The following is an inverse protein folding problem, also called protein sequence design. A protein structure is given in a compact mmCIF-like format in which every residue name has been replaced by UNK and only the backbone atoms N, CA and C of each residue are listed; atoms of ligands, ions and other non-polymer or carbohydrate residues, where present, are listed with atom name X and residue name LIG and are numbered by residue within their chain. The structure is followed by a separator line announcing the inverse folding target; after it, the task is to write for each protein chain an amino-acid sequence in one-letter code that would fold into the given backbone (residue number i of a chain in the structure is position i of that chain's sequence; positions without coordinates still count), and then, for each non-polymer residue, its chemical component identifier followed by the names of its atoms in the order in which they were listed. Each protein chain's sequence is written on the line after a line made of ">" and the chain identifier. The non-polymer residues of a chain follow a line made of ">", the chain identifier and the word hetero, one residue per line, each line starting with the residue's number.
data_IF_844969176207
#
_entry.id   IF_844969176207
#
_cell.length_a   1.000
_cell.length_b   1.000
_cell.length_c   1.000
_cell.angle_alpha   90.00
_cell.angle_beta   90.00
_cell.angle_gamma   90.00
#
_symmetry.space_group_name_H-M   'P 1'
#
loop_
_entity.id
_entity.type
_entity.pdbx_description
1 polymer ?
#
# COMPACT_ATOMS: atom_id res chain seq x y z
N UNK A 1 -10.99 -16.79 2.38
CA UNK A 1 -10.49 -15.65 2.08
C UNK A 1 -9.14 -15.76 2.13
N UNK A 2 -8.12 -15.40 0.88
CA UNK A 2 -6.56 -15.28 1.00
C UNK A 2 -6.34 -14.35 2.11
N UNK A 3 -5.15 -14.21 2.63
CA UNK A 3 -4.63 -13.21 3.30
C UNK A 3 -4.65 -11.86 3.01
N UNK A 4 -4.41 -12.33 1.49
CA UNK A 4 -3.38 -10.72 0.57
C UNK A 4 -4.68 -10.36 0.39
N UNK A 5 -6.04 -10.81 -0.10
CA UNK A 5 -7.18 -10.23 -0.11
C UNK A 5 -8.29 -9.61 0.88
N UNK A 6 -7.92 -10.42 1.71
CA UNK A 6 -8.64 -9.77 3.47
C UNK A 6 -7.80 -8.17 3.70
N UNK A 7 -6.21 -8.14 2.97
CA UNK A 7 -5.65 -7.32 3.33
C UNK A 7 -5.87 -6.00 2.15
N UNK A 8 -5.77 -6.48 0.83
CA UNK A 8 -6.32 -5.66 -0.07
C UNK A 8 -7.67 -4.84 0.17
N UNK A 9 -8.63 -5.47 0.24
CA UNK A 9 -10.07 -5.01 1.50
C UNK A 9 -9.68 -4.17 2.22
N UNK A 10 -8.76 -3.98 3.65
CA UNK A 10 -8.88 -3.58 4.51
C UNK A 10 -7.87 -2.49 4.40
N UNK A 11 -6.88 -2.20 3.04
CA UNK A 11 -6.16 -1.06 2.55
C UNK A 11 -6.81 -0.66 1.16
N UNK A 12 -8.31 -0.75 0.82
CA UNK A 12 -8.71 -0.23 -0.41
C UNK A 12 -8.00 -0.19 -1.37
N UNK A 13 -6.88 -1.04 -1.64
CA UNK A 13 -5.59 -1.35 -2.53
C UNK A 13 -4.93 -2.52 -2.26
N UNK A 14 -4.30 -2.59 -3.53
CA UNK A 14 -3.28 -3.80 -3.66
C UNK A 14 -2.31 -3.79 -2.51
N UNK A 15 -2.07 -4.94 -1.85
CA UNK A 15 -0.60 -4.76 -1.08
C UNK A 15 0.96 -4.75 -1.76
N UNK A 16 1.21 -3.71 -0.84
CA UNK A 16 2.89 -3.68 -2.16
C UNK A 16 3.49 -4.20 -0.99
N UNK A 17 5.07 -5.03 -1.42
CA UNK A 17 5.98 -5.69 -0.83
C UNK A 17 5.14 -6.92 0.37
N UNK A 18 4.26 -7.07 0.26
CA UNK A 18 3.16 -7.83 1.21
C UNK A 18 4.84 -9.50 1.24
N UNK A 19 4.81 -9.48 2.99
CA UNK A 19 5.62 -11.11 3.25
C UNK A 19 4.46 -11.61 3.59
N UNK A 20 4.21 -11.42 4.78
CA UNK A 20 3.17 -12.65 5.01
C UNK A 20 2.19 -11.44 6.44
N UNK A 21 1.34 -12.30 7.07
CA UNK A 21 0.73 -11.46 7.76
C UNK A 21 1.38 -11.61 9.42
N UNK A 22 1.73 -10.66 9.88
CA UNK A 22 2.52 -10.75 11.25
C UNK A 22 1.93 -11.05 12.43
N UNK A 23 0.27 -10.19 12.21
CA UNK A 23 -0.17 -10.40 13.62
C UNK A 23 -2.00 -10.32 13.13
N UNK A 24 -2.67 -11.44 13.87
CA UNK A 24 -4.17 -11.07 13.40
C UNK A 24 -4.26 -10.37 14.64
N UNK A 25 -5.84 -10.10 14.50
CA UNK A 25 -6.70 -9.67 15.83
C UNK A 25 -7.21 -10.94 16.21
N UNK A 26 -7.92 -10.63 17.82
CA UNK A 26 -8.68 -12.37 18.48
C UNK A 26 -9.76 -12.32 17.51
N UNK A 27 -10.52 -11.42 15.91
CA UNK A 27 -11.64 -12.16 15.20
C UNK A 27 -10.87 -13.28 14.06
N UNK A 28 -9.45 -13.03 13.82
CA UNK A 28 -9.08 -13.87 12.96
C UNK A 28 -8.51 -13.34 11.90
N UNK A 29 -8.78 -11.79 11.34
CA UNK A 29 -8.29 -11.01 10.75
C UNK A 29 -7.21 -10.45 10.93
N UNK A 30 -6.32 -10.01 9.47
CA UNK A 30 -4.88 -9.46 9.58
C UNK A 30 -4.81 -8.01 10.19
N UNK A 31 -4.43 -7.70 11.14
CA UNK A 31 -4.18 -6.93 11.90
C UNK A 31 -2.94 -6.21 11.22
N UNK A 32 -1.72 -6.46 11.47
CA UNK A 32 -0.24 -6.37 11.08
C UNK A 32 0.31 -6.96 10.24
N UNK A 33 0.87 -6.81 8.81
CA UNK A 33 1.20 -7.54 8.10
C UNK A 33 3.05 -7.08 7.94
N UNK A 34 4.30 -8.01 7.14
CA UNK A 34 5.33 -7.92 7.04
C UNK A 34 5.22 -7.17 6.07
N UNK A 35 6.49 -6.61 6.01
CA UNK A 35 6.98 -6.34 4.26
C UNK A 35 8.39 -6.50 4.29
N UNK A 36 8.49 -6.95 2.79
CA UNK A 36 9.68 -6.69 1.96
C UNK A 36 10.80 -5.02 2.53
N UNK A 37 11.52 -4.99 2.23
CA UNK A 37 12.35 -3.88 2.29
C UNK A 37 12.50 -3.29 0.65
N UNK A 38 11.71 -4.04 -0.09
CA UNK A 38 11.28 -4.22 -1.35
C UNK A 38 10.27 -4.53 -2.57
N UNK A 39 9.41 -3.54 -3.08
CA UNK A 39 8.45 -4.27 -3.85
C UNK A 39 9.04 -5.09 -5.04
N UNK A 40 8.58 -5.70 -6.25
CA UNK A 40 8.80 -6.34 -7.30
C UNK A 40 9.30 -5.38 -8.44
N UNK A 41 8.94 -4.19 -8.15
CA UNK A 41 10.01 -2.89 -8.79
C UNK A 41 11.21 -2.45 -8.35
N UNK A 42 11.51 -2.96 -7.18
CA UNK A 42 12.68 -2.37 -6.43
C UNK A 42 12.57 -1.35 -5.83
N UNK A 43 11.48 -0.72 -5.36
CA UNK A 43 11.19 0.24 -5.17
C UNK A 43 11.38 0.27 -3.18
N UNK A 44 11.39 1.12 -2.57
CA UNK A 44 11.65 0.93 -1.32
C UNK A 44 10.92 1.07 -0.59
N UNK A 45 10.47 -0.35 0.19
CA UNK A 45 9.49 -0.12 1.23
C UNK A 45 9.64 0.57 2.76
N UNK A 46 8.98 1.94 3.20
CA UNK A 46 9.67 2.41 4.48
C UNK A 46 9.93 1.93 5.78
N UNK A 47 8.41 0.98 5.67
CA UNK A 47 8.87 0.24 7.17
C UNK A 47 8.76 -1.49 6.91
N UNK A 48 9.13 -2.33 8.11
CA UNK A 48 8.97 -3.81 8.11
C UNK A 48 7.40 -3.90 8.47
N UNK A 49 6.86 -3.79 9.44
CA UNK A 49 5.42 -3.94 9.75
C UNK A 49 4.87 -2.56 9.49
N UNK A 50 3.76 -2.99 9.04
CA UNK A 50 2.49 -1.92 8.50
C UNK A 50 1.12 -2.30 9.42
N UNK A 51 0.40 -1.30 10.12
CA UNK A 51 -1.15 -1.98 10.60
C UNK A 51 -1.62 -1.74 9.13
N UNK A 52 -3.02 -2.87 8.91
CA UNK A 52 -3.98 -3.33 8.21
C UNK A 52 -5.36 -3.20 8.94
N UNK A 53 -5.45 -3.61 9.97
CA UNK A 53 -6.50 -3.21 10.51
C UNK A 53 -7.41 -2.32 10.83
N UNK A 54 -8.90 -2.32 10.37
CA UNK A 54 -9.62 -0.49 9.95
C UNK A 54 -10.15 0.44 11.40
N UNK A 55 -10.08 -0.49 12.70
CA UNK A 55 -10.45 -0.14 13.72
C UNK A 55 -8.82 0.42 14.40
N UNK A 56 -7.64 0.06 14.29
CA UNK A 56 -6.42 0.66 14.91
C UNK A 56 -5.87 1.49 13.51
N UNK A 57 -5.74 1.55 12.54
CA UNK A 57 -5.40 2.29 11.40
C UNK A 57 -6.28 3.72 12.02
N UNK A 58 -7.85 3.93 12.04
CA UNK A 58 -8.46 4.83 12.66
C UNK A 58 -8.41 5.23 14.03
N UNK A 59 -8.01 4.73 14.84
CA UNK A 59 -7.91 4.79 16.04
C UNK A 59 -6.66 5.64 16.07
N UNK A 60 -5.45 5.05 15.71
CA UNK A 60 -4.16 5.54 15.64
C UNK A 60 -4.23 7.22 14.48
N UNK A 61 -4.78 7.01 14.04
CA UNK A 61 -5.21 8.32 13.58
C UNK A 61 -5.72 9.38 13.86
N UNK A 62 -6.78 9.23 15.55
CA UNK A 62 -7.56 9.67 15.55
C UNK A 62 -6.45 10.43 17.06
N UNK A 63 -5.29 9.26 17.41
CA UNK A 63 -4.39 9.76 18.50
C UNK A 63 -3.38 10.51 17.85
N UNK A 64 -2.92 10.35 16.68
CA UNK A 64 -2.24 11.65 16.10
C UNK A 64 -2.63 12.72 15.70
N UNK A 65 -3.80 12.88 15.35
CA UNK A 65 -4.62 14.15 15.01
C UNK A 65 -4.75 14.91 16.54
N UNK A 66 -4.86 14.36 17.68
CA UNK A 66 -4.44 14.70 18.65
C UNK A 66 -3.29 15.61 19.36
N UNK A 67 -2.32 15.49 18.56
CA UNK A 67 -0.84 15.72 18.42
C UNK A 67 0.09 14.67 19.05
N UNK A 68 -0.73 13.48 19.34
CA UNK A 68 0.70 11.78 19.83
C UNK A 68 1.86 11.92 19.13
N UNK A 69 1.84 11.86 18.19
CA UNK A 69 3.39 12.06 17.52
C UNK A 69 4.36 13.04 18.26
N UNK A 70 3.64 14.32 18.55
CA UNK A 70 4.71 15.35 19.05
C UNK A 70 4.40 15.00 20.99
N UNK A 71 3.75 14.61 21.01
CA UNK A 71 3.59 14.39 22.63
C UNK A 71 4.22 13.25 23.17
N UNK A 72 4.27 12.35 22.34
CA UNK A 72 5.19 11.04 22.35
C UNK A 72 6.76 10.89 22.19
N UNK A 73 6.67 12.03 21.28
CA UNK A 73 8.52 12.77 21.04
C UNK A 73 8.89 12.72 22.13
N UNK A 74 8.09 14.03 22.49
CA UNK A 74 8.50 14.65 23.95
C UNK A 74 8.10 13.83 24.92
N UNK A 75 7.35 12.68 25.15
CA UNK A 75 8.42 11.62 26.04
C UNK A 75 9.21 10.68 25.88
N UNK A 76 9.78 10.36 25.11
CA UNK A 76 10.87 9.72 24.75
C UNK A 76 12.48 10.24 24.96
N UNK A 77 12.05 12.32 24.66
CA UNK A 77 13.22 12.82 25.17
C UNK A 77 13.10 13.25 26.81
N UNK A 78 12.37 12.97 27.42
CA UNK A 78 12.06 12.91 28.86
C UNK A 78 12.32 12.06 29.96
N UNK A 79 12.46 10.82 29.30
CA UNK A 79 12.37 9.48 29.71
C UNK A 79 13.14 8.34 29.18
N UNK A 80 14.50 8.46 29.75
CA UNK A 80 15.39 7.37 29.23
C UNK A 80 14.82 5.95 28.96
N UNK A 81 14.27 5.66 29.62
CA UNK A 81 13.72 4.10 29.20
C UNK A 81 12.93 4.03 28.01
N UNK A 82 12.12 5.04 27.70
CA UNK A 82 11.41 4.68 26.52
C UNK A 82 12.52 5.38 25.38
N UNK A 83 13.27 5.83 25.43
CA UNK A 83 14.73 6.36 24.56
C UNK A 83 15.41 5.05 24.35
N UNK A 84 15.52 4.52 25.46
CA UNK A 84 16.70 3.30 24.96
C UNK A 84 15.71 1.87 24.39
N UNK A 85 14.33 1.84 24.56
CA UNK A 85 13.67 1.19 24.10
C UNK A 85 13.43 1.53 22.76
N UNK A 86 13.44 2.46 22.61
CA UNK A 86 13.26 3.32 21.18
C UNK A 86 14.78 2.75 20.17
N UNK A 87 15.74 2.86 20.75
CA UNK A 87 16.89 2.85 19.66
C UNK A 87 17.08 1.26 19.92
N UNK A 88 16.55 0.40 20.71
CA UNK A 88 16.75 -0.83 20.39
C UNK A 88 15.56 -1.28 19.60
N UNK A 89 14.63 -0.80 19.53
CA UNK A 89 13.52 -1.09 18.60
C UNK A 89 14.29 -0.60 16.95
N UNK A 90 14.70 0.00 17.00
CA UNK A 90 15.16 0.79 15.58
C UNK A 90 16.59 -0.31 15.62
N UNK A 91 17.27 -0.55 16.35
CA UNK A 91 18.11 -1.32 16.16
C UNK A 91 17.86 -2.87 15.44
N UNK A 92 16.91 -3.28 15.96
CA UNK A 92 16.18 -4.78 15.23
C UNK A 92 15.56 -4.24 14.04
N UNK A 93 14.95 -3.37 13.85
CA UNK A 93 14.06 -2.85 12.75
C UNK A 93 15.19 -3.10 11.31
N UNK A 94 16.09 -2.24 11.60
CA UNK A 94 17.14 -1.94 10.51
C UNK A 94 18.16 -3.41 10.41
N UNK A 95 17.90 -4.68 11.27
CA UNK A 95 18.67 -5.52 11.53
C UNK A 95 17.96 -6.69 10.66
N UNK A 96 16.50 -6.66 10.72
CA UNK A 96 15.73 -7.28 9.70
C UNK A 96 15.24 -7.10 8.71
N UNK A 97 15.45 -5.52 8.61
CA UNK A 97 15.63 -5.47 7.08
C UNK A 97 16.90 -5.99 5.98
N UNK A 98 17.79 -5.94 6.85
CA UNK A 98 18.96 -6.39 5.75
C UNK A 98 18.70 -7.99 6.08
N UNK A 99 17.84 -8.41 7.18
CA UNK A 99 17.99 -10.14 6.35
C UNK A 99 16.72 -10.39 5.48
N UNK A 100 15.84 -9.41 5.67
CA UNK A 100 14.78 -10.15 4.73
C UNK A 100 14.77 -9.50 3.39
N UNK A 101 16.62 -8.40 3.12
CA UNK A 101 16.79 -8.30 1.93
C UNK A 101 17.30 -9.14 1.15
N UNK A 102 17.98 -10.42 1.86
CA UNK A 102 18.67 -11.42 1.34
C UNK A 102 19.70 -10.95 0.59
N UNK A 103 20.54 -9.99 1.11
CA UNK A 103 21.80 -9.28 -0.11
C UNK A 103 21.17 -8.48 -1.31
N UNK A 104 19.96 -8.61 -1.42
CA UNK A 104 18.88 -7.68 -2.50
C UNK A 104 19.05 -6.42 -2.40
N UNK A 105 19.65 -5.15 -3.32
CA UNK A 105 19.49 -3.92 -3.29
C UNK A 105 18.56 -2.95 -4.50
N UNK A 106 17.27 -2.37 -3.79
CA UNK A 106 16.73 -1.85 -4.58
C UNK A 106 17.28 -0.41 -5.25
N UNK A 107 16.69 0.14 -5.56
CA UNK A 107 17.18 1.78 -6.53
C UNK A 107 17.38 2.09 -5.50
N UNK A 108 17.68 2.24 -4.54
CA UNK A 108 18.22 3.49 -3.46
C UNK A 108 19.73 3.00 -2.96
N UNK A 109 20.14 1.81 -3.43
CA UNK A 109 20.99 1.03 -3.21
C UNK A 109 21.54 0.78 -2.09
N UNK A 110 20.56 0.22 -1.21
CA UNK A 110 20.31 -0.12 0.19
C UNK A 110 20.01 0.80 1.31
N UNK A 111 20.21 2.40 0.63
CA UNK A 111 19.70 3.25 1.74
C UNK A 111 18.44 3.06 3.01
N UNK A 112 17.46 2.37 2.33
CA UNK A 112 16.23 1.96 2.94
C UNK A 112 16.87 0.95 4.40
N UNK A 113 17.71 0.57 4.18
CA UNK A 113 17.86 -0.35 5.56
C UNK A 113 18.45 0.62 6.55
N UNK A 114 18.81 1.87 6.56
CA UNK A 114 18.79 2.45 7.72
C UNK A 114 18.06 3.13 8.41
N UNK A 115 16.52 2.96 7.97
CA UNK A 115 15.17 3.06 8.11
C UNK A 115 15.01 2.83 9.55
N UNK A 116 14.56 3.87 10.39
CA UNK A 116 14.35 2.70 11.59
C UNK A 116 12.66 2.48 11.53
N UNK A 117 12.10 2.67 12.91
CA UNK A 117 10.61 1.90 12.66
C UNK A 117 9.63 2.35 11.90
N UNK A 118 9.36 3.95 12.21
CA UNK A 118 8.65 5.07 11.35
C UNK A 118 9.21 5.05 10.15
N UNK A 119 10.18 4.25 9.65
CA UNK A 119 10.75 4.45 7.73
C UNK A 119 11.77 6.01 8.04
N UNK A 120 12.19 6.67 9.24
CA UNK A 120 13.15 7.53 9.06
C UNK A 120 14.91 6.86 9.30
N UNK A 121 15.55 8.19 8.86
CA UNK A 121 16.82 8.34 9.24
C UNK A 121 17.06 8.71 10.40
N UNK A 122 16.18 9.44 10.91
CA UNK A 122 16.29 10.72 12.16
C UNK A 122 16.36 10.17 12.87
N UNK A 123 17.22 9.78 13.92
CA UNK A 123 17.18 9.00 15.52
C UNK A 123 16.21 10.25 16.49
N UNK A 124 15.68 9.63 17.53
CA UNK A 124 14.72 10.04 18.16
C UNK A 124 13.61 11.07 17.86
N UNK A 125 12.98 11.36 17.12
CA UNK A 125 11.64 11.64 16.58
C UNK A 125 10.75 10.67 16.37
N UNK A 126 9.62 10.34 16.14
CA UNK A 126 8.86 9.84 15.75
C UNK A 126 7.72 10.76 14.41
N UNK A 127 8.27 9.68 13.24
CA UNK A 127 7.10 10.21 12.50
C UNK A 127 5.62 9.68 12.14
N UNK A 128 5.33 8.95 12.38
CA UNK A 128 4.10 8.38 13.02
C UNK A 128 4.11 7.32 13.94
N UNK A 129 2.63 7.14 14.41
CA UNK A 129 2.51 5.81 15.53
C UNK A 129 2.44 4.60 15.14
N UNK A 130 1.75 4.74 13.59
CA UNK A 130 1.37 3.04 13.12
C UNK A 130 2.38 2.83 12.86
N UNK A 131 3.63 3.27 12.45
CA UNK A 131 4.86 2.00 12.30
C UNK A 131 4.95 1.47 13.71
N UNK A 132 5.49 2.70 14.80
CA UNK A 132 5.30 2.09 16.08
C UNK A 132 4.67 1.18 17.07
N UNK A 133 2.90 0.89 16.93
CA UNK A 133 2.32 -0.06 17.12
C UNK A 133 2.25 -0.98 16.16
N UNK A 134 2.53 -0.97 15.13
CA UNK A 134 2.38 -2.17 14.06
C UNK A 134 4.19 -2.83 14.46
N UNK A 135 5.16 -2.28 15.09
CA UNK A 135 6.32 -2.87 15.42
C UNK A 135 5.84 -3.97 16.34
N UNK A 136 5.61 -2.79 17.48
CA UNK A 136 5.03 -3.62 19.27
C UNK A 136 4.12 -5.08 18.90
N UNK A 137 2.92 -4.70 18.10
CA UNK A 137 2.08 -6.03 18.10
C UNK A 137 2.96 -7.28 17.12
N UNK A 138 4.04 -6.78 16.28
CA UNK A 138 4.48 -8.27 15.49
C UNK A 138 5.33 -9.20 16.71
N UNK A 139 6.12 -7.56 17.69
CA UNK A 139 7.30 -7.64 17.99
C UNK A 139 7.31 -7.73 19.60
N UNK A 140 6.78 -8.08 20.41
CA UNK A 140 6.47 -7.84 22.00
C UNK A 140 7.63 -7.43 22.77
N UNK A 141 7.86 -6.77 23.73
CA UNK A 141 8.92 -6.50 24.46
C UNK A 141 9.37 -5.03 23.98
N UNK A 142 8.65 -3.88 22.77
CA UNK A 142 8.87 -2.66 22.47
C UNK A 142 7.80 -1.64 23.04
N UNK A 143 8.34 -1.61 24.56
CA UNK A 143 7.57 -0.40 25.52
C UNK A 143 7.20 -0.02 25.12
N UNK A 144 7.61 1.80 24.09
CA UNK A 144 7.29 2.58 23.71
C UNK A 144 5.97 2.33 22.84
N UNK A 145 6.14 1.51 21.93
CA UNK A 145 4.97 0.88 21.21
C UNK A 145 3.91 0.30 21.82
N UNK A 146 4.12 -0.58 22.75
CA UNK A 146 3.07 -1.00 23.84
C UNK A 146 2.57 0.20 24.61
N UNK A 147 3.40 1.22 24.76
CA UNK A 147 1.95 2.48 25.55
C UNK A 147 1.46 3.14 24.48
N UNK A 148 1.79 2.93 22.86
CA UNK A 148 1.56 4.07 22.20
C UNK A 148 -0.41 2.87 21.93
N UNK A 149 -0.28 1.77 22.02
CA UNK A 149 -1.04 0.42 21.94
C UNK A 149 -1.84 0.88 22.89
N UNK A 150 -1.61 0.71 24.26
CA UNK A 150 -2.34 0.83 25.36
C UNK A 150 -3.35 2.43 25.15
N UNK A 151 -3.10 3.39 24.67
CA UNK A 151 -4.17 4.00 24.51
C UNK A 151 -5.22 3.96 23.11
N UNK A 152 -4.92 2.63 22.65
CA UNK A 152 -5.96 2.01 21.99
C UNK A 152 -7.10 1.72 22.81
N UNK A 153 -7.90 2.33 23.31
CA UNK A 153 -8.70 1.09 24.88
C UNK A 153 -10.21 1.54 24.04
N UNK A 154 -10.95 0.14 23.69
CA UNK A 154 -10.67 -1.16 23.90
C UNK A 154 -9.49 -1.06 22.31
N UNK A 155 -8.40 -2.21 22.67
CA UNK A 155 -7.50 -2.24 21.81
C UNK A 155 -8.55 -3.10 20.12
N UNK A 156 -9.15 -4.13 20.73
CA UNK A 156 -9.83 -4.67 19.54
C UNK A 156 -11.51 -4.39 19.99
N UNK A 157 -12.00 -3.59 18.83
CA UNK A 157 -13.33 -3.75 18.85
C UNK A 157 -13.93 -5.12 19.54
N UNK A 158 -15.30 -5.10 20.21
CA UNK A 158 -16.33 -6.10 20.23
C UNK A 158 -16.64 -7.01 19.39
N UNK A 159 -16.80 -6.85 18.17
CA UNK A 159 -16.84 -7.37 16.69
C UNK A 159 -15.84 -7.14 15.75
N UNK A 160 -15.82 -7.80 15.13
CA UNK A 160 -14.90 -7.39 14.24
C UNK A 160 -15.29 -6.01 13.17
N UNK A 161 -14.16 -5.26 12.83
CA UNK A 161 -13.96 -4.15 11.99
C UNK A 161 -14.73 -4.80 10.79
N UNK A 162 -14.32 -5.87 10.38
CA UNK A 162 -14.18 -6.43 8.76
C UNK A 162 -15.54 -7.24 8.55
N UNK A 163 -16.50 -7.61 9.97
CA UNK A 163 -17.92 -7.52 9.54
C UNK A 163 -18.73 -6.90 10.05
N UNK A 164 -18.38 -5.59 10.79
CA UNK A 164 -19.02 -4.39 10.38
C UNK A 164 -18.63 -3.65 9.15
N UNK A 165 -17.56 -3.90 8.37
CA UNK A 165 -17.31 -3.61 6.77
C UNK A 165 -18.36 -4.23 6.25
N UNK A 166 -19.56 -3.50 6.12
CA UNK A 166 -20.05 -3.20 4.72
C UNK A 166 -18.40 -3.47 3.48
N UNK A 167 -18.06 -4.54 2.50
CA UNK A 167 -17.48 -3.86 1.49
C UNK A 167 -17.30 -2.19 1.22
N UNK A 168 -16.77 -1.77 0.97
CA UNK A 168 -16.36 -0.07 0.66
C UNK A 168 -17.86 -0.52 -0.50
N UNK A 169 -19.27 0.73 -0.06
CA UNK A 169 -20.10 0.10 -1.04
C UNK A 169 -19.67 0.48 -2.59
N UNK A 170 -19.72 -0.43 -3.58
CA UNK A 170 -18.91 -0.54 -4.80
C UNK A 170 -18.55 0.68 -5.31
N UNK A 171 -19.64 1.98 -4.97
CA UNK A 171 -19.59 3.35 -5.68
C UNK A 171 -18.01 3.86 -5.05
N UNK A 172 -17.94 3.59 -3.49
CA UNK A 172 -16.75 4.28 -3.21
C UNK A 172 -15.12 3.16 -3.80
N UNK A 173 -15.06 2.12 -4.23
CA UNK A 173 -14.12 1.41 -4.73
C UNK A 173 -14.43 1.90 -6.50
N UNK A 174 -15.44 2.32 -6.58
CA UNK A 174 -15.34 2.69 -7.98
C UNK A 174 -14.87 4.37 -7.78
N UNK A 175 -15.09 4.92 -7.32
CA UNK A 175 -14.95 6.15 -7.05
C UNK A 175 -13.25 6.31 -6.73
N UNK A 176 -12.84 6.00 -5.89
CA UNK A 176 -11.29 5.67 -6.06
C UNK A 176 -10.94 5.04 -7.36
N UNK A 177 -10.83 4.31 -8.08
CA UNK A 177 -10.68 3.47 -9.59
C UNK A 177 -11.13 4.32 -10.36
N UNK A 178 -12.24 5.01 -10.87
CA UNK A 178 -12.26 6.13 -11.52
C UNK A 178 -11.13 7.50 -11.53
N UNK A 179 -10.74 7.62 -10.21
CA UNK A 179 -10.00 8.63 -9.85
C UNK A 179 -8.48 8.15 -10.24
N UNK A 180 -8.00 7.25 -10.41
CA UNK A 180 -7.03 6.62 -10.83
C UNK A 180 -6.63 6.52 -11.92
N UNK A 181 -8.32 6.14 -13.08
CA UNK A 181 -8.05 5.79 -14.12
C UNK A 181 -8.07 7.27 -14.35
N UNK A 182 -8.56 8.23 -14.63
CA UNK A 182 -8.66 9.52 -14.63
C UNK A 182 -6.77 10.26 -14.90
N UNK A 183 -6.43 9.43 -13.46
CA UNK A 183 -5.09 10.49 -13.09
C UNK A 183 -3.97 10.11 -14.52
N UNK A 184 -4.25 8.26 -14.53
CA UNK A 184 -3.26 7.57 -15.87
C UNK A 184 -3.77 8.35 -17.03
N UNK A 185 -4.77 8.69 -17.03
CA UNK A 185 -5.25 9.15 -18.32
C UNK A 185 -4.65 10.99 -18.65
N UNK A 186 -4.49 11.68 -17.37
CA UNK A 186 -3.87 13.18 -17.65
C UNK A 186 -2.18 12.83 -17.78
N UNK A 187 -1.71 11.69 -17.10
CA UNK A 187 -0.31 11.76 -17.38
C UNK A 187 0.01 10.39 -18.67
N UNK A 188 -0.76 10.45 -19.33
CA UNK A 188 -0.36 10.03 -20.87
C UNK A 188 -1.23 11.19 -21.76
N UNK A 189 -1.63 12.14 -21.52
CA UNK A 189 -2.06 13.27 -22.15
C UNK A 189 -0.54 14.36 -22.08
N UNK A 190 0.08 14.31 -20.37
CA UNK A 190 0.92 14.81 -20.21
C UNK A 190 2.82 14.22 -21.21
N UNK A 191 2.00 13.41 -20.81
CA UNK A 191 3.32 12.87 -22.01
C UNK A 191 3.30 12.89 -23.91
N UNK A 192 2.42 13.46 -24.20
CA UNK A 192 2.14 14.33 -25.31
C UNK A 192 3.33 14.90 -26.04
N UNK A 193 4.17 15.60 -24.68
CA UNK A 193 5.46 16.67 -25.30
C UNK A 193 6.45 15.73 -25.51
N UNK A 194 6.23 14.69 -25.47
CA UNK A 194 7.52 13.56 -26.06
C UNK A 194 7.31 12.46 -26.76
N UNK A 195 6.92 12.93 -27.91
CA UNK A 195 6.73 12.28 -29.11
C UNK A 195 6.71 10.28 -29.12
N UNK A 196 8.13 10.23 -28.90
CA UNK A 196 8.46 8.86 -28.76
C UNK A 196 7.85 8.12 -27.36
N UNK A 197 7.46 8.90 -26.30
CA UNK A 197 7.27 8.21 -24.87
C UNK A 197 5.40 7.79 -25.16
N UNK A 198 5.24 9.16 -25.80
CA UNK A 198 4.04 8.88 -25.93
C UNK A 198 3.47 7.68 -27.10
N UNK A 199 3.78 7.68 -28.24
CA UNK A 199 3.79 6.58 -29.34
C UNK A 199 3.72 5.31 -28.37
N UNK A 200 4.54 5.18 -27.58
CA UNK A 200 4.89 3.65 -26.93
C UNK A 200 3.88 3.79 -25.69
N UNK A 201 3.26 4.44 -24.96
CA UNK A 201 2.31 4.48 -23.98
C UNK A 201 0.80 4.10 -24.53
N UNK A 202 0.95 5.02 -25.93
CA UNK A 202 -0.50 4.63 -26.47
C UNK A 202 -0.44 3.44 -26.85
N UNK A 203 0.53 2.68 -27.47
CA UNK A 203 0.57 0.98 -28.21
C UNK A 203 0.34 0.29 -26.78
N UNK A 204 0.66 0.32 -25.50
CA UNK A 204 0.94 -0.10 -24.46
C UNK A 204 -0.84 -0.17 -23.80
N UNK A 205 -1.55 0.92 -24.19
CA UNK A 205 -2.71 1.35 -23.75
C UNK A 205 -4.18 0.63 -24.47
N UNK A 206 -3.56 0.77 -25.79
CA UNK A 206 -4.20 -0.07 -26.81
C UNK A 206 -4.36 -1.78 -26.49
N UNK A 207 -2.85 -2.51 -25.90
CA UNK A 207 -2.95 -3.70 -26.02
C UNK A 207 -3.92 -4.00 -23.95
N UNK A 208 -3.86 -3.08 -23.54
CA UNK A 208 -4.94 -3.14 -22.12
C UNK A 208 -5.93 -3.69 -22.58
N UNK A 209 -6.45 -2.51 -23.57
CA UNK A 209 -8.10 -2.20 -23.93
C UNK A 209 -8.07 -3.35 -24.87
N UNK A 210 -7.29 -3.96 -25.35
CA UNK A 210 -7.70 -5.27 -25.98
C UNK A 210 -7.95 -6.45 -25.26
N UNK A 211 -7.18 -6.42 -24.02
CA UNK A 211 -7.26 -7.53 -23.02
C UNK A 211 -8.06 -7.64 -22.26
N UNK A 212 -8.85 -5.78 -21.92
CA UNK A 212 -9.89 -6.26 -21.33
C UNK A 212 -11.17 -6.01 -21.86
N UNK A 213 -10.77 -5.98 -23.29
CA UNK A 213 -11.91 -6.32 -24.31
C UNK A 213 -12.64 -8.13 -23.78
N UNK A 214 -11.51 -8.96 -24.57
CA UNK A 214 -11.25 -10.02 -23.68
C UNK A 214 -11.77 -10.53 -22.68
N UNK A 215 -11.32 -10.31 -21.79
CA UNK A 215 -11.82 -10.47 -20.08
C UNK A 215 -13.02 -9.60 -19.74
N UNK A 216 -13.57 -9.03 -20.07
CA UNK A 216 -14.60 -8.06 -19.37
C UNK A 216 -15.98 -8.36 -20.23
N UNK A 217 -15.46 -8.33 -21.92
CA UNK A 217 -16.22 -8.45 -22.79
C UNK A 217 -16.77 -6.98 -23.41
N UNK A 218 -17.98 -7.06 -24.36
CA UNK A 218 -18.47 -5.47 -25.08
C UNK A 218 -19.89 -5.35 -24.04
N UNK A 219 -19.82 -5.89 -22.86
CA UNK A 219 -21.53 -5.10 -22.34
C UNK A 219 -21.60 -5.56 -20.91
N UNK A 220 -20.31 -4.55 -20.39
CA UNK A 220 -19.83 -4.08 -18.83
C UNK A 220 -20.83 -2.92 -18.40
N UNK A 221 -20.26 -2.74 -17.19
CA UNK A 221 -20.82 -1.81 -16.32
C UNK A 221 -19.30 -1.34 -15.38
N UNK A 222 -19.62 -0.07 -15.05
CA UNK A 222 -18.22 0.61 -14.17
C UNK A 222 -17.61 0.12 -13.41
N UNK A 223 -18.88 -0.94 -12.12
CA UNK A 223 -18.48 -1.38 -11.05
C UNK A 223 -17.57 -3.12 -11.46
N UNK A 224 -18.31 -3.43 -12.37
CA UNK A 224 -17.45 -4.90 -13.28
C UNK A 224 -16.17 -4.35 -13.39
N UNK A 225 -15.91 -3.18 -14.18
CA UNK A 225 -14.50 -2.59 -14.54
C UNK A 225 -13.90 -2.54 -13.25
N UNK A 226 -14.20 -2.18 -12.19
CA UNK A 226 -13.62 -1.87 -11.40
C UNK A 226 -13.35 -2.80 -10.50
N UNK A 227 -14.06 -3.84 -10.39
CA UNK A 227 -13.31 -4.99 -9.78
C UNK A 227 -12.43 -5.97 -10.72
N UNK A 228 -12.72 -5.47 -12.23
CA UNK A 228 -11.46 -6.20 -13.29
C UNK A 228 -9.78 -5.48 -12.49
N UNK A 229 -10.14 -3.82 -12.43
CA UNK A 229 -8.96 -3.20 -12.39
C UNK A 229 -8.40 -3.55 -11.19
N UNK A 230 -8.58 -3.97 -10.20
CA UNK A 230 -8.56 -4.32 -8.86
C UNK A 230 -7.35 -5.62 -8.65
N UNK A 231 -7.39 -6.51 -9.60
CA UNK A 231 -6.37 -7.74 -9.89
C UNK A 231 -6.09 -7.98 -11.36
N UNK A 232 -5.88 -6.47 -11.92
CA UNK A 232 -5.22 -5.64 -13.04
C UNK A 232 -3.74 -6.34 -13.22
N UNK A 233 -3.00 -5.73 -12.48
CA UNK A 233 -1.39 -5.41 -11.98
C UNK A 233 -0.78 -6.75 -12.90
N UNK A 234 -1.31 -7.78 -12.70
CA UNK A 234 -0.65 -9.27 -12.98
C UNK A 234 -0.71 -9.18 -14.15
N UNK A 235 -2.39 -9.28 -14.90
CA UNK A 235 -2.35 -9.77 -15.96
C UNK A 235 -1.59 -8.56 -17.48
N UNK A 236 -1.92 -7.41 -16.51
CA UNK A 236 -1.20 -6.18 -17.26
C UNK A 236 0.16 -6.11 -17.81
N UNK A 237 1.20 -6.73 -16.52
CA UNK A 237 2.56 -6.76 -17.01
C UNK A 237 2.74 -8.00 -17.81
N UNK A 238 2.07 -9.39 -17.77
CA UNK A 238 2.35 -10.12 -18.56
C UNK A 238 1.68 -10.37 -20.21
N UNK A 239 1.05 -9.51 -20.42
CA UNK A 239 0.54 -8.56 -21.76
C UNK A 239 1.20 -8.05 -22.26
N UNK A 240 2.29 -6.70 -21.49
CA UNK A 240 2.60 -5.75 -21.71
C UNK A 240 3.99 -6.42 -22.33
N UNK A 241 4.72 -6.88 -21.20
CA UNK A 241 5.59 -7.72 -21.49
C UNK A 241 5.74 -9.09 -22.38
N UNK A 242 5.19 -9.17 -23.01
CA UNK A 242 4.69 -9.96 -24.21
C UNK A 242 4.50 -9.53 -25.40
N UNK A 243 4.27 -8.75 -25.80
CA UNK A 243 3.39 -7.59 -26.72
C UNK A 243 3.84 -6.72 -27.11
N UNK A 244 4.17 -5.93 -26.17
CA UNK A 244 4.27 -4.61 -26.10
C UNK A 244 5.99 -4.26 -27.26
N UNK A 245 6.50 -3.24 -28.07
CA UNK A 245 6.86 -2.71 -28.83
C UNK A 245 8.50 -2.48 -27.83
N UNK A 246 9.71 -3.18 -28.78
CA UNK A 246 11.21 -2.66 -28.06
C UNK A 246 11.15 -1.58 -27.44
N UNK A 247 11.39 -1.32 -25.82
CA UNK A 247 11.50 -0.12 -25.31
C UNK A 247 10.33 0.05 -24.05
N UNK A 248 9.80 -0.41 -23.90
CA UNK A 248 8.83 -0.52 -23.02
C UNK A 248 10.05 -0.72 -21.36
N UNK A 249 9.09 -0.30 -20.53
CA UNK A 249 10.00 0.21 -19.39
C UNK A 249 8.73 -0.54 -18.23
N UNK A 250 8.89 -0.78 -17.42
CA UNK A 250 8.08 -1.40 -16.14
C UNK A 250 7.91 -0.02 -15.42
N UNK A 251 8.30 0.53 -15.22
CA UNK A 251 7.84 2.18 -14.02
C UNK A 251 6.60 3.01 -15.04
N UNK A 252 6.38 2.33 -16.56
CA UNK A 252 5.06 3.19 -17.33
C UNK A 252 4.48 2.52 -17.35
N UNK A 253 4.16 1.18 -16.93
CA UNK A 253 2.70 0.18 -16.86
C UNK A 253 1.92 0.93 -16.35
N UNK A 254 1.90 1.59 -15.11
CA UNK A 254 0.71 2.45 -14.15
C UNK A 254 0.23 3.15 -15.50
N UNK A 255 0.82 3.83 -15.74
CA UNK A 255 -0.01 4.93 -17.03
C UNK A 255 -0.57 4.07 -17.89
N UNK A 256 -0.23 3.15 -18.39
CA UNK A 256 -0.93 3.18 -19.43
C UNK A 256 -1.99 1.99 -18.99
N UNK A 257 -1.86 1.12 -17.77
CA UNK A 257 -3.16 0.81 -17.01
C UNK A 257 -4.01 1.43 -16.69
N UNK A 258 -3.54 2.52 -16.00
CA UNK A 258 -4.87 3.55 -15.54
C UNK A 258 -5.49 4.38 -16.59
N UNK A 259 -4.53 4.95 -17.92
CA UNK A 259 -5.49 4.92 -18.75
C UNK A 259 -6.12 4.03 -19.90
N UNK A 260 -5.54 3.12 -19.98
CA UNK A 260 -6.24 1.93 -20.84
C UNK A 260 -7.58 1.48 -20.06
N UNK A 261 -7.64 1.62 -18.94
CA UNK A 261 -8.72 1.26 -18.09
C UNK A 261 -9.87 2.94 -18.03
N UNK A 262 -9.57 3.61 -17.90
CA UNK A 262 -10.32 5.13 -17.97
C UNK A 262 -10.89 5.27 -19.50
N UNK A 263 -9.74 4.96 -20.83
CA UNK A 263 -10.31 5.31 -22.22
C UNK A 263 -11.62 4.14 -22.20
N UNK A 264 -11.24 2.60 -21.53
CA UNK A 264 -12.38 1.99 -21.97
C UNK A 264 -13.81 1.83 -20.85
N UNK A 265 -13.42 1.89 -20.26
CA UNK A 265 -14.62 2.64 -19.06
C UNK A 265 -15.99 3.86 -19.88
N UNK A 266 -15.29 4.44 -21.32
CA UNK A 266 -16.25 5.05 -21.86
C UNK A 266 -16.95 4.50 -23.07
N UNK A 267 -16.77 2.95 -22.74
CA UNK A 267 -17.84 2.18 -23.17
C UNK A 267 -18.49 0.99 -22.38
N UNK A 268 -18.83 1.82 -20.90
CA UNK A 268 -19.19 1.29 -19.98
C UNK A 268 -21.33 1.63 -20.17
N UNK A 269 -21.75 0.54 -19.54
CA UNK A 269 -23.79 0.83 -20.41
C UNK A 269 -24.08 2.22 -19.02
N UNK A 270 -23.29 2.02 -17.90
CA UNK A 270 -23.96 3.28 -17.17
C UNK A 270 -22.29 4.34 -17.09
N UNK A 271 -21.71 4.62 -17.99
CA UNK A 271 -20.71 5.26 -18.12
C UNK A 271 -21.57 7.07 -18.12
N UNK A 272 -21.54 7.60 -16.74
CA UNK A 272 -21.27 9.71 -16.89
C UNK A 272 -20.05 9.88 -16.65
N UNK A 273 -19.67 10.87 -17.61
CA UNK A 273 -18.51 11.94 -18.19
C UNK A 273 -17.99 12.49 -16.74
#
# INVERSE_FOLDING_TARGET
>A
MDDRAVVALQLGRCPRALLRVARRCPHGAPAVTEQAPYDDAGEPFPTSYYVTCPHLVSGLARIEAAGGVERWTGEVERDPALRVSLERAERLQRELRRLAAAGRTGVDGGASFDLGVGGSSRTGSLKCLHAHAAFALARPGYELGERIIAELDPLWPARCCMNAYDPAPMSAILETSRHQWREGSRRLDAAATDSRLHERLIAEVELVQEELARRVGQTFGLEELARAYGESDRWVGEVVAERAPPGFRPQDLSIAQDAGFHLFSRAAYDFEP
#
